data_IF_105458605104
#
_entry.id   IF_105458605104
#
_cell.length_a   1.000
_cell.length_b   1.000
_cell.length_c   1.000
_cell.angle_alpha   90.00
_cell.angle_beta   90.00
_cell.angle_gamma   90.00
#
_symmetry.space_group_name_H-M   'P 1'
#
loop_
_entity.id
_entity.type
_entity.pdbx_description
1 polymer ?
#
# COMPACT_ATOMS: atom_id res chain seq x y z
N UNK A 1 -20.76 35.37 37.76
CA UNK A 1 -19.50 34.93 36.43
C UNK A 1 -19.43 33.51 35.97
N UNK A 2 -19.58 33.02 35.15
CA UNK A 2 -20.00 32.63 34.13
C UNK A 2 -18.54 31.59 33.87
N UNK A 3 -18.21 30.71 34.41
CA UNK A 3 -16.98 29.87 33.78
C UNK A 3 -16.66 29.11 32.93
N UNK A 4 -16.15 29.60 31.86
CA UNK A 4 -16.18 29.04 30.35
C UNK A 4 -15.40 28.14 30.74
N UNK A 5 -16.35 26.76 30.43
CA UNK A 5 -16.19 25.32 29.89
C UNK A 5 -15.16 25.38 28.69
N UNK A 6 -13.79 25.36 28.99
CA UNK A 6 -12.87 25.21 28.06
C UNK A 6 -12.77 23.26 27.26
N UNK A 7 -13.55 23.06 26.27
CA UNK A 7 -13.46 21.99 25.96
C UNK A 7 -12.43 21.74 25.27
N UNK A 8 -11.13 20.85 25.60
CA UNK A 8 -10.42 20.70 25.10
C UNK A 8 -10.42 19.28 24.34
N UNK A 9 -10.52 19.20 22.86
CA UNK A 9 -10.84 18.33 22.00
C UNK A 9 -9.33 17.73 22.24
N UNK A 10 -9.51 16.55 22.86
CA UNK A 10 -8.26 15.53 22.82
C UNK A 10 -7.98 15.59 21.04
N UNK A 11 -6.88 16.18 20.39
CA UNK A 11 -5.88 15.28 19.34
C UNK A 11 -5.55 14.25 19.42
N UNK A 12 -6.66 13.07 19.17
CA UNK A 12 -6.11 11.53 19.55
C UNK A 12 -5.71 11.63 17.71
N UNK A 13 -3.99 11.75 17.53
CA UNK A 13 -3.59 11.13 16.37
C UNK A 13 -4.52 9.99 15.60
N UNK A 14 -5.45 10.17 14.74
CA UNK A 14 -5.79 9.54 14.00
C UNK A 14 -4.81 8.31 13.08
N UNK A 15 -4.22 7.31 14.30
CA UNK A 15 -4.08 5.95 13.29
C UNK A 15 -4.36 5.58 12.20
N UNK A 16 -3.96 5.19 11.05
CA UNK A 16 -4.47 5.12 9.89
C UNK A 16 -4.46 3.17 9.92
N UNK A 17 -5.35 2.85 10.01
CA UNK A 17 -5.23 1.45 9.85
C UNK A 17 -5.23 0.94 8.29
N UNK A 18 -4.49 0.06 8.68
CA UNK A 18 -3.92 -0.58 7.05
C UNK A 18 -3.90 -2.27 7.62
N UNK A 19 -5.02 -2.80 6.28
CA UNK A 19 -5.14 -4.35 6.12
C UNK A 19 -4.14 -4.77 6.07
N UNK A 20 -3.46 -5.97 6.23
CA UNK A 20 -2.75 -7.11 6.09
C UNK A 20 -2.58 -7.53 4.43
N UNK A 21 -3.78 -7.32 3.71
CA UNK A 21 -3.96 -7.39 2.30
C UNK A 21 -2.81 -6.69 1.62
N UNK A 22 -3.27 -5.35 2.15
CA UNK A 22 -2.54 -4.02 1.25
C UNK A 22 -0.43 -4.60 1.85
N UNK A 23 -0.36 -5.13 2.58
CA UNK A 23 0.62 -5.25 2.57
C UNK A 23 1.00 -6.32 1.94
N UNK A 24 0.59 -7.65 1.79
CA UNK A 24 0.88 -8.26 0.96
C UNK A 24 1.33 -7.91 -0.71
N UNK A 25 0.03 -7.00 -1.27
CA UNK A 25 0.11 -6.29 -2.42
C UNK A 25 1.48 -5.83 -2.33
N UNK A 26 1.69 -5.02 -1.65
CA UNK A 26 2.82 -4.06 -1.90
C UNK A 26 4.29 -5.29 -1.87
N UNK A 27 4.34 -6.28 -1.06
CA UNK A 27 5.59 -7.65 -0.80
C UNK A 27 5.44 -7.84 -2.26
N UNK A 28 4.33 -8.66 -3.05
CA UNK A 28 4.34 -8.85 -3.89
C UNK A 28 4.94 -8.24 -4.96
N UNK A 29 4.63 -6.97 -5.20
CA UNK A 29 5.06 -6.14 -6.38
C UNK A 29 6.58 -6.07 -6.00
N UNK A 30 6.98 -5.60 -4.99
CA UNK A 30 8.70 -5.59 -4.47
C UNK A 30 9.29 -6.23 -4.71
N UNK A 31 8.76 -7.45 -4.43
CA UNK A 31 10.24 -8.79 -4.35
C UNK A 31 9.70 -9.70 -5.93
N UNK A 32 8.18 -9.58 -6.60
CA UNK A 32 9.08 -10.19 -8.03
C UNK A 32 8.94 -9.52 -9.42
N UNK A 33 8.93 -7.55 -8.92
CA UNK A 33 8.36 -7.02 -10.13
C UNK A 33 9.57 -5.92 -9.91
N UNK A 34 9.66 -5.87 -9.36
CA UNK A 34 10.77 -4.75 -8.88
C UNK A 34 12.56 -5.05 -8.36
N UNK A 35 13.23 -4.20 -9.19
CA UNK A 35 14.20 -4.75 -8.75
C UNK A 35 14.86 -2.93 -7.44
N UNK A 36 14.59 -3.67 -6.40
CA UNK A 36 15.12 -2.84 -5.26
C UNK A 36 16.03 -1.36 -4.96
N UNK A 37 17.28 -2.20 -5.85
CA UNK A 37 18.45 -1.80 -5.96
C UNK A 37 18.91 -0.88 -7.49
N UNK A 38 17.52 -0.95 -7.76
CA UNK A 38 17.64 -0.41 -9.34
C UNK A 38 17.04 1.25 -9.27
N UNK A 39 17.35 2.18 -9.95
CA UNK A 39 16.56 3.18 -10.20
C UNK A 39 15.26 3.14 -10.39
N UNK A 40 14.46 4.08 -9.73
CA UNK A 40 13.04 4.02 -9.75
C UNK A 40 12.72 4.36 -10.68
N UNK A 41 12.84 5.42 -11.34
CA UNK A 41 12.27 5.85 -12.84
C UNK A 41 12.22 4.77 -13.92
N UNK A 42 12.95 4.21 -14.24
CA UNK A 42 12.83 3.10 -15.13
C UNK A 42 11.54 2.09 -15.19
N UNK A 43 11.29 1.64 -13.72
CA UNK A 43 10.62 0.53 -13.37
C UNK A 43 9.11 1.26 -12.89
N UNK A 44 8.95 2.62 -12.90
CA UNK A 44 7.71 3.20 -12.69
C UNK A 44 7.26 3.07 -14.17
N UNK A 45 7.82 3.75 -15.27
CA UNK A 45 8.04 3.61 -16.75
C UNK A 45 7.18 2.26 -17.07
N UNK A 46 7.73 1.20 -17.26
CA UNK A 46 7.73 -0.34 -17.33
C UNK A 46 6.32 -0.59 -16.77
N UNK A 47 5.90 -0.15 -15.22
CA UNK A 47 4.33 -0.79 -14.54
C UNK A 47 3.58 0.84 -14.77
N UNK A 48 4.12 1.95 -15.63
CA UNK A 48 2.77 2.72 -16.19
C UNK A 48 2.14 3.87 -15.39
N UNK A 49 2.82 3.57 -14.28
CA UNK A 49 2.86 4.48 -12.82
C UNK A 49 3.81 5.63 -12.72
N UNK A 50 3.14 6.43 -11.99
CA UNK A 50 3.90 7.62 -11.18
C UNK A 50 5.04 7.12 -10.70
N UNK A 51 6.67 7.73 -10.42
CA UNK A 51 7.59 7.09 -9.55
C UNK A 51 7.01 7.41 -8.28
N UNK A 52 6.75 8.23 -7.77
CA UNK A 52 6.23 8.41 -6.07
C UNK A 52 5.50 6.83 -5.89
N UNK A 53 4.31 6.38 -6.26
CA UNK A 53 3.97 4.94 -6.39
C UNK A 53 4.93 3.80 -5.94
N UNK A 54 5.78 3.78 -6.74
CA UNK A 54 7.02 2.83 -6.95
C UNK A 54 7.89 3.19 -5.66
N UNK A 55 8.39 4.58 -5.12
CA UNK A 55 8.85 4.88 -4.18
C UNK A 55 7.70 4.65 -2.83
N UNK A 56 6.43 4.38 -2.57
CA UNK A 56 5.62 4.30 -1.57
C UNK A 56 5.60 2.81 -1.05
N UNK A 57 5.48 2.11 -2.40
CA UNK A 57 5.52 0.24 -2.33
C UNK A 57 6.87 0.04 -2.17
N UNK A 58 7.98 0.49 -2.42
CA UNK A 58 8.84 -0.06 -1.65
C UNK A 58 9.19 0.70 -0.25
N UNK A 59 8.99 2.20 0.08
CA UNK A 59 9.65 2.75 1.84
C UNK A 59 8.30 2.77 2.66
N UNK A 60 7.02 3.06 2.40
CA UNK A 60 6.04 3.50 2.78
C UNK A 60 5.29 2.06 3.40
N UNK A 61 5.82 1.16 3.52
CA UNK A 61 4.99 -0.08 3.53
C UNK A 61 4.38 -0.27 5.02
N UNK A 62 3.11 -1.02 5.06
CA UNK A 62 2.50 -1.07 3.87
C UNK A 62 1.17 -0.04 3.61
N UNK A 63 1.53 0.10 2.08
CA UNK A 63 0.76 1.35 1.41
C UNK A 63 -0.75 0.44 0.75
N UNK A 64 -1.48 1.38 0.66
CA UNK A 64 -2.62 0.96 0.34
C UNK A 64 -3.09 1.68 -1.26
N UNK A 65 -2.52 0.50 -2.10
CA UNK A 65 -2.30 0.50 -4.19
C UNK A 65 -3.56 0.87 -3.81
N UNK A 66 -4.44 2.14 -4.26
CA UNK A 66 -5.54 2.35 -5.03
C UNK A 66 -5.77 1.09 -6.49
N UNK A 67 -7.12 0.71 -6.29
CA UNK A 67 -7.19 -0.85 -7.09
C UNK A 67 -7.08 0.33 -8.84
N UNK A 68 -7.53 0.97 -8.81
CA UNK A 68 -6.94 2.08 -10.69
C UNK A 68 -5.69 1.71 -10.53
N UNK A 69 -5.04 2.37 -9.57
CA UNK A 69 -3.53 2.14 -9.91
C UNK A 69 -2.76 0.48 -10.43
N UNK A 70 -3.31 -0.21 -9.40
CA UNK A 70 -2.97 -1.78 -9.50
C UNK A 70 -3.56 -2.48 -10.85
N UNK A 71 -4.54 -1.65 -11.52
CA UNK A 71 -5.22 -2.11 -12.87
C UNK A 71 -4.24 -1.99 -13.87
N UNK A 72 -3.72 -0.55 -13.89
CA UNK A 72 -2.59 -0.20 -14.35
C UNK A 72 -1.24 -1.05 -14.78
N UNK A 73 -1.43 -1.46 -13.37
CA UNK A 73 0.35 -1.95 -13.66
C UNK A 73 0.10 -3.64 -13.65
N UNK A 74 -0.97 -4.18 -13.88
CA UNK A 74 -1.47 -5.31 -14.36
C UNK A 74 -1.52 -5.12 -15.54
N UNK A 75 -2.14 -4.28 -16.62
CA UNK A 75 -2.58 -4.14 -17.68
C UNK A 75 -0.46 -4.14 -18.32
N UNK A 76 0.15 -3.02 -17.70
CA UNK A 76 0.95 -3.13 -18.74
C UNK A 76 2.06 -4.82 -18.16
N UNK A 77 2.10 -5.56 -17.12
CA UNK A 77 2.51 -6.74 -17.01
C UNK A 77 1.90 -7.85 -18.20
N UNK A 78 0.84 -6.86 -18.87
CA UNK A 78 0.38 -7.87 -19.92
C UNK A 78 -1.07 -9.14 -18.76
N UNK A 79 -1.34 -9.15 -17.67
CA UNK A 79 -1.93 -10.13 -16.74
C UNK A 79 -4.02 -9.22 -16.47
N UNK A 80 -4.43 -10.17 -16.43
CA UNK A 80 -6.07 -9.80 -15.44
C UNK A 80 -5.86 -9.23 -14.44
N UNK A 81 -6.39 -8.23 -14.06
CA UNK A 81 -6.38 -7.98 -12.43
C UNK A 81 -6.92 -8.89 -11.41
N UNK A 82 -7.49 -10.36 -11.84
CA UNK A 82 -8.72 -11.30 -11.54
C UNK A 82 -6.82 -12.75 -10.95
N UNK A 83 -6.63 -12.41 -12.68
CA UNK A 83 -4.89 -13.45 -11.88
C UNK A 83 -4.00 -12.66 -11.21
N UNK A 84 -4.12 -11.36 -11.35
CA UNK A 84 -3.03 -10.91 -10.42
C UNK A 84 -3.18 -11.36 -8.47
N UNK A 85 -4.96 -11.30 -8.13
CA UNK A 85 -5.24 -11.85 -6.94
C UNK A 85 -5.11 -13.68 -6.38
N UNK A 86 -5.24 -13.77 -7.83
CA UNK A 86 -4.66 -15.67 -7.61
C UNK A 86 -3.44 -15.78 -7.28
N UNK A 87 -2.24 -14.95 -7.66
CA UNK A 87 -0.96 -14.95 -7.68
C UNK A 87 -0.65 -14.75 -6.24
N UNK A 88 -1.60 -13.76 -6.03
CA UNK A 88 -1.75 -13.04 -4.14
C UNK A 88 -2.16 -14.51 -3.17
N UNK A 89 -3.47 -15.02 -3.82
CA UNK A 89 -3.48 -16.28 -3.02
C UNK A 89 -2.47 -17.55 -3.16
N UNK A 90 -2.56 -17.53 -4.33
CA UNK A 90 -0.97 -18.68 -4.40
C UNK A 90 0.15 -18.67 -3.66
N UNK A 91 0.36 -17.30 -2.82
CA UNK A 91 1.40 -17.01 -2.53
C UNK A 91 1.46 -16.37 -1.14
N UNK A 92 -0.08 -16.43 0.12
CA UNK A 92 -0.04 -15.62 0.91
C UNK A 92 -1.35 -15.90 1.41
N UNK A 93 -2.41 -17.19 0.66
CA UNK A 93 -3.56 -17.33 1.05
C UNK A 93 -3.92 -18.27 1.95
N UNK A 94 -3.06 -18.58 2.68
CA UNK A 94 -3.05 -19.08 4.00
C UNK A 94 -3.38 -17.77 5.19
N UNK A 95 -2.86 -16.85 5.09
CA UNK A 95 -2.80 -15.58 5.79
C UNK A 95 -3.71 -14.39 5.20
N UNK A 96 -4.62 -14.86 4.27
CA UNK A 96 -5.25 -13.85 4.06
C UNK A 96 -6.64 -13.50 4.67
N UNK A 97 -6.86 -12.77 5.35
CA UNK A 97 -7.75 -12.24 6.39
C UNK A 97 -8.31 -11.03 6.43
N UNK A 98 -8.90 -10.67 7.39
CA UNK A 98 -8.83 -8.84 7.52
C UNK A 98 -8.37 -8.22 8.66
N UNK A 99 -7.66 -8.78 9.09
CA UNK A 99 -6.19 -8.47 10.45
C UNK A 99 -5.75 -7.00 9.56
N UNK A 100 -5.15 -6.56 10.51
CA UNK A 100 -4.64 -4.96 10.28
C UNK A 100 -3.82 -4.47 11.29
N UNK A 101 -3.12 -3.63 10.85
CA UNK A 101 -1.57 -3.22 11.45
C UNK A 101 -2.21 -1.53 11.66
N UNK A 102 -2.10 -0.76 12.96
CA UNK A 102 -2.33 0.39 13.31
C UNK A 102 -0.77 1.45 12.75
N UNK A 103 -0.86 2.41 11.50
CA UNK A 103 0.02 3.00 11.35
C UNK A 103 0.10 3.96 12.21
N UNK A 104 1.36 4.74 12.71
CA UNK A 104 1.85 6.11 13.05
C UNK A 104 2.01 7.10 12.25
N UNK A 105 1.67 8.39 12.45
CA UNK A 105 1.87 9.32 11.66
C UNK A 105 3.84 9.37 11.52
N UNK A 106 4.66 8.78 12.33
CA UNK A 106 5.65 8.74 12.19
C UNK A 106 6.27 7.71 11.31
N UNK A 107 5.61 7.11 10.11
CA UNK A 107 6.24 5.88 9.47
C UNK A 107 5.23 6.29 8.26
N UNK A 108 4.77 7.58 7.72
CA UNK A 108 4.40 7.86 6.40
C UNK A 108 4.81 8.85 6.08
#
# INVERSE_FOLDING_TARGET
>A
MASKTNNKSSDTKKEAVVFLLDQFICDYIRNEWLQVNEPVLPQAQELGVHRHIIKKIIEDRPYRVPISTLAIICFYKKIALSDFFKLIEAKYGSRINDDFILKTKKDA
#
